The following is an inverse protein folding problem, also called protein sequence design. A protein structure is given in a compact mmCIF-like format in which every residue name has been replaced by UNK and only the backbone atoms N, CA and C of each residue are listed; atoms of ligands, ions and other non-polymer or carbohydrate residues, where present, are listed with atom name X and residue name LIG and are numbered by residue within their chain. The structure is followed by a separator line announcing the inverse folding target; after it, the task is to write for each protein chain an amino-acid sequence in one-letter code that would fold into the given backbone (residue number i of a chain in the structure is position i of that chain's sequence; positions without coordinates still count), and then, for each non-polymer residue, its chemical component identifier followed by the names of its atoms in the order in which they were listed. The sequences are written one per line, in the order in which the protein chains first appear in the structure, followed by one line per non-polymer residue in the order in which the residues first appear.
data_IF_859444387295
#
_entry.id   IF_859444387295
#
_cell.length_a   1.000
_cell.length_b   1.000
_cell.length_c   1.000
_cell.angle_alpha   90.00
_cell.angle_beta   90.00
_cell.angle_gamma   90.00
#
_symmetry.space_group_name_H-M   'P 1'
#
loop_
_entity.id
_entity.type
_entity.pdbx_description
1 polymer ?
#
# COMPACT_ATOMS: atom_id res chain seq x y z
N UNK A 1 -14.53 2.58 6.87
CA UNK A 1 -14.49 1.02 6.87
C UNK A 1 -13.12 1.01 5.92
N UNK A 2 -12.54 0.26 6.39
CA UNK A 2 -11.34 -0.33 5.68
C UNK A 2 -11.37 -1.01 4.58
N UNK A 3 -10.81 -1.18 3.05
CA UNK A 3 -10.59 -1.49 1.98
C UNK A 3 -9.96 -2.86 2.04
N UNK A 4 -10.47 -3.85 1.45
CA UNK A 4 -9.68 -5.69 2.25
C UNK A 4 -9.80 -6.30 1.28
N UNK A 5 -8.74 -7.01 0.60
CA UNK A 5 -8.60 -8.35 -0.09
C UNK A 5 -7.91 -9.54 0.79
N UNK A 6 -8.83 -10.48 1.52
CA UNK A 6 -8.03 -10.93 2.64
C UNK A 6 -7.23 -11.89 1.97
N UNK A 7 -7.46 -12.54 0.59
CA UNK A 7 -6.46 -12.81 -0.29
C UNK A 7 -5.03 -12.51 -0.65
N UNK A 8 -5.07 -11.54 -0.15
CA UNK A 8 -3.95 -10.26 -0.75
C UNK A 8 -2.40 -11.27 -0.70
N UNK A 9 -1.86 -12.09 -0.17
CA UNK A 9 -0.70 -13.36 -0.04
C UNK A 9 -0.90 -14.23 -1.40
N UNK A 10 -1.98 -14.26 -2.07
CA UNK A 10 -2.37 -15.59 -3.27
C UNK A 10 -1.64 -14.68 -3.79
N UNK A 11 -1.30 -13.12 -4.20
CA UNK A 11 -1.55 -12.49 -5.27
C UNK A 11 0.25 -12.23 -5.64
N UNK A 12 0.93 -12.87 -4.60
CA UNK A 12 2.07 -12.97 -5.43
C UNK A 12 2.69 -13.74 -6.38
N UNK A 13 3.92 -13.40 -7.38
CA UNK A 13 3.98 -14.02 -8.56
C UNK A 13 2.90 -13.64 -9.56
N UNK A 14 1.40 -13.52 -9.21
CA UNK A 14 1.02 -13.00 -10.51
C UNK A 14 1.03 -11.87 -11.20
N UNK A 15 0.35 -12.22 -13.05
CA UNK A 15 0.38 -10.78 -13.46
C UNK A 15 -0.30 -9.62 -12.76
N UNK A 16 0.69 -8.48 -13.23
CA UNK A 16 0.12 -7.14 -12.52
C UNK A 16 -1.19 -6.62 -13.27
N UNK A 17 -1.57 -6.21 -12.36
CA UNK A 17 -3.40 -5.67 -12.14
C UNK A 17 -3.96 -4.58 -13.13
N UNK A 18 -4.72 -4.05 -13.80
CA UNK A 18 -5.07 -3.11 -14.23
C UNK A 18 -3.94 -2.54 -14.92
N UNK A 19 -3.07 -1.40 -15.09
CA UNK A 19 -2.27 -0.40 -15.37
C UNK A 19 -0.69 -0.61 -15.14
N UNK A 20 -0.76 -2.16 -14.20
CA UNK A 20 0.63 -2.26 -13.14
C UNK A 20 1.05 -1.38 -12.62
N UNK A 21 0.48 -0.29 -11.93
CA UNK A 21 0.55 1.17 -10.77
C UNK A 21 0.20 0.26 -9.27
N UNK A 22 0.74 1.03 -8.65
CA UNK A 22 0.57 0.42 -7.39
C UNK A 22 -1.14 0.68 -7.16
N UNK A 23 -1.82 1.87 -7.48
CA UNK A 23 -3.17 2.23 -7.49
C UNK A 23 -4.01 1.26 -7.58
N UNK A 24 -4.16 0.95 -9.09
CA UNK A 24 -4.38 -0.25 -9.50
C UNK A 24 -4.69 -1.74 -8.53
N UNK A 25 -3.85 -1.70 -8.28
CA UNK A 25 -3.80 -2.79 -7.37
C UNK A 25 -4.67 -3.07 -6.54
N UNK A 26 -4.68 -1.99 -5.06
CA UNK A 26 -5.57 -2.09 -4.32
C UNK A 26 -7.46 -1.90 -4.77
N UNK A 27 -7.26 -0.46 -6.01
CA UNK A 27 -8.71 -0.74 -6.60
C UNK A 27 -9.38 -1.70 -6.80
N UNK A 28 -8.40 -2.80 -7.96
CA UNK A 28 -9.02 -4.09 -8.27
C UNK A 28 -9.11 -4.89 -7.26
N UNK A 29 -8.50 -4.94 -6.29
CA UNK A 29 -8.42 -6.19 -5.33
C UNK A 29 -9.35 -5.72 -4.04
N UNK A 30 -9.09 -4.99 -3.56
CA UNK A 30 -9.77 -4.46 -2.44
C UNK A 30 -10.75 -3.55 -2.53
N UNK A 31 -11.27 -3.27 -3.62
CA UNK A 31 -12.18 -2.12 -3.80
C UNK A 31 -12.07 -0.94 -3.78
N UNK A 32 -10.52 -0.16 -3.26
CA UNK A 32 -10.50 1.07 -3.13
C UNK A 32 -11.05 2.35 -4.08
N UNK A 33 -11.79 3.10 -3.62
CA UNK A 33 -12.09 3.88 -4.37
C UNK A 33 -11.57 4.08 -6.00
N UNK A 34 -12.25 4.08 -7.36
CA UNK A 34 -11.73 4.10 -8.78
C UNK A 34 -11.94 5.45 -9.05
N UNK A 35 -11.17 6.49 -9.60
CA UNK A 35 -10.87 7.59 -10.56
C UNK A 35 -10.49 8.99 -9.42
N UNK A 36 -10.35 8.39 -7.90
CA UNK A 36 -10.19 9.69 -7.41
C UNK A 36 -9.20 9.17 -5.77
N UNK A 37 -8.14 9.02 -6.36
CA UNK A 37 -7.44 8.28 -5.05
C UNK A 37 -6.61 9.90 -4.36
N UNK A 38 -7.10 10.93 -4.69
CA UNK A 38 -7.27 12.45 -4.38
C UNK A 38 -8.11 12.50 -3.22
N UNK A 39 -9.28 11.76 -3.40
CA UNK A 39 -10.25 11.69 -2.30
C UNK A 39 -10.30 10.65 -1.39
N UNK A 40 -9.05 9.86 -1.24
CA UNK A 40 -8.56 8.52 -0.25
C UNK A 40 -8.60 9.82 0.86
N UNK A 41 -9.03 9.01 2.24
CA UNK A 41 -8.82 9.73 3.28
C UNK A 41 -7.66 8.92 4.07
N UNK A 42 -6.77 9.81 5.00
CA UNK A 42 -5.97 8.77 5.76
C UNK A 42 -6.99 8.36 6.85
N UNK A 43 -6.40 7.42 7.06
CA UNK A 43 -7.18 6.51 8.26
C UNK A 43 -5.83 6.38 9.14
N UNK A 44 -6.16 5.34 9.74
CA UNK A 44 -5.39 5.05 10.95
C UNK A 44 -4.02 4.52 10.44
N UNK A 45 -3.05 4.72 11.66
CA UNK A 45 -1.58 4.74 11.13
C UNK A 45 -1.31 2.97 11.38
N UNK A 46 -0.31 2.67 10.20
CA UNK A 46 -0.19 0.90 10.20
C UNK A 46 1.16 0.87 11.20
N UNK A 47 2.04 1.81 11.60
CA UNK A 47 2.80 1.54 12.36
C UNK A 47 2.46 0.92 13.64
N UNK A 48 2.89 0.50 14.39
CA UNK A 48 2.14 -0.32 15.62
C UNK A 48 0.90 -0.38 16.03
N UNK A 49 0.20 -0.67 14.93
CA UNK A 49 -1.42 -0.80 14.79
C UNK A 49 -1.54 -2.65 14.25
N UNK A 50 -1.49 -3.56 15.27
CA UNK A 50 -1.64 -4.44 15.29
C UNK A 50 -2.86 -5.40 14.84
N UNK A 51 -3.68 -4.35 14.67
CA UNK A 51 -5.10 -4.84 14.44
C UNK A 51 -5.86 -4.56 13.08
N UNK A 52 -4.79 -4.20 11.94
CA UNK A 52 -5.03 -4.16 11.11
C UNK A 52 -4.83 -5.29 10.23
N UNK A 53 -6.19 -6.00 9.83
CA UNK A 53 -6.32 -7.49 9.19
C UNK A 53 -5.59 -7.31 7.68
N UNK A 54 -5.36 -8.51 7.64
CA UNK A 54 -3.94 -8.96 5.98
C UNK A 54 -5.11 -8.25 4.96
N UNK A 55 -4.57 -7.86 3.52
CA UNK A 55 -5.46 -7.54 2.96
C UNK A 55 -5.68 -6.01 2.92
N UNK A 56 -5.55 -5.41 3.94
CA UNK A 56 -6.23 -4.42 4.01
C UNK A 56 -5.64 -3.30 3.28
N UNK A 57 -5.91 -2.37 2.67
CA UNK A 57 -5.56 -1.14 1.29
C UNK A 57 -4.82 0.20 1.91
N UNK A 58 -3.50 0.05 2.20
CA UNK A 58 -2.96 0.94 2.98
C UNK A 58 -2.12 1.82 2.02
N UNK A 59 -1.97 3.14 1.77
CA UNK A 59 -1.10 3.98 1.07
C UNK A 59 -0.30 5.22 2.11
N UNK A 60 0.36 5.64 1.21
CA UNK A 60 1.17 6.96 1.69
C UNK A 60 0.26 8.15 1.39
N UNK A 61 0.62 8.83 2.81
CA UNK A 61 -0.08 10.55 2.72
C UNK A 61 0.10 11.61 2.94
N UNK A 62 -0.22 12.63 2.66
CA UNK A 62 0.80 13.91 2.88
C UNK A 62 -0.73 14.62 3.52
N UNK A 63 -0.75 15.56 4.37
CA UNK A 63 -1.62 16.68 4.87
C UNK A 63 -3.05 15.68 5.21
N UNK A 64 -3.19 14.52 5.19
CA UNK A 64 -4.58 13.71 5.22
C UNK A 64 -4.70 13.24 4.06
N UNK A 65 -4.60 13.35 2.91
CA UNK A 65 -4.21 12.76 1.13
C UNK A 65 -3.72 12.24 0.65
N UNK A 66 -3.90 11.42 -0.26
CA UNK A 66 -3.40 10.65 -1.25
C UNK A 66 -2.63 12.11 -2.05
N UNK A 67 -1.30 11.99 -2.08
CA UNK A 67 -0.85 13.02 -2.78
C UNK A 67 -0.33 13.36 -4.58
N UNK A 68 -0.65 11.52 -5.17
CA UNK A 68 -0.64 11.92 -6.60
C UNK A 68 0.63 12.35 -6.98
N UNK A 69 1.59 12.33 -6.57
CA UNK A 69 3.20 12.85 -7.41
C UNK A 69 3.25 11.78 -8.06
N UNK A 70 4.38 12.17 -9.22
CA UNK A 70 4.63 10.94 -10.22
C UNK A 70 5.95 10.36 -9.81
N UNK A 71 6.12 10.19 -8.39
CA UNK A 71 7.25 9.78 -7.79
C UNK A 71 6.85 9.31 -6.25
N UNK A 72 7.22 8.92 -5.04
CA UNK A 72 7.36 8.85 -3.88
C UNK A 72 6.18 8.24 -3.28
N UNK A 73 4.86 8.81 -3.75
CA UNK A 73 4.09 8.02 -2.94
C UNK A 73 3.51 6.31 -3.52
N UNK A 74 2.87 5.44 -2.88
CA UNK A 74 2.73 4.61 -2.95
C UNK A 74 1.21 3.53 -2.08
N UNK A 75 0.80 2.58 -2.93
CA UNK A 75 -0.33 2.08 -2.35
C UNK A 75 -0.05 0.63 -2.55
N UNK A 76 -0.48 -0.33 -1.61
CA UNK A 76 -0.39 -1.52 -1.06
C UNK A 76 -0.87 -2.14 -0.08
N UNK A 77 -1.12 -3.89 -0.23
CA UNK A 77 -1.97 -4.53 0.77
C UNK A 77 -1.04 -4.92 2.06
N UNK A 78 -1.84 -4.71 2.92
CA UNK A 78 -0.86 -4.81 4.67
C UNK A 78 -1.27 -6.48 4.55
N UNK A 79 0.20 -6.71 4.96
CA UNK A 79 0.04 -8.37 5.47
C UNK A 79 0.64 -8.31 6.87
N UNK A 80 1.06 -8.00 7.32
CA UNK A 80 2.16 -8.01 8.73
C UNK A 80 2.62 -7.05 9.24
N UNK A 81 3.36 -6.62 10.01
CA UNK A 81 4.29 -6.21 10.90
C UNK A 81 4.75 -6.15 11.84
N UNK A 82 6.43 -6.02 12.25
CA UNK A 82 7.14 -6.43 13.39
C UNK A 82 7.49 -4.44 13.63
N UNK A 83 8.37 -5.01 14.61
CA UNK A 83 9.61 -3.33 15.48
C UNK A 83 9.56 -2.50 14.57
N UNK A 84 10.84 -3.58 13.49
CA UNK A 84 11.25 -2.56 12.05
C UNK A 84 10.18 -2.31 11.17
N UNK A 85 9.07 -2.92 10.62
CA UNK A 85 8.79 -2.39 9.34
C UNK A 85 7.44 -3.00 8.96
N UNK A 86 6.91 -3.38 7.90
CA UNK A 86 5.70 -3.77 7.62
C UNK A 86 5.88 -4.35 5.86
N UNK A 87 5.58 -5.35 5.76
CA UNK A 87 5.29 -6.50 5.16
C UNK A 87 3.89 -6.05 3.78
N UNK A 88 4.12 -6.17 2.76
CA UNK A 88 2.90 -6.00 2.18
C UNK A 88 3.24 -6.61 0.93
N UNK A 89 2.07 -6.68 -0.09
CA UNK A 89 1.75 -7.13 -1.49
C UNK A 89 1.74 -5.94 -2.28
N UNK A 90 2.70 -5.70 -3.35
CA UNK A 90 2.42 -4.69 -4.26
C UNK A 90 3.05 -4.69 -5.53
N UNK A 91 2.39 -4.08 -6.43
CA UNK A 91 3.13 -3.61 -8.08
C UNK A 91 4.11 -2.69 -7.61
N UNK A 92 4.71 -2.02 -8.48
CA UNK A 92 5.03 -1.12 -9.04
C UNK A 92 6.48 -1.36 -10.29
N UNK A 93 6.45 -0.56 -11.01
CA UNK A 93 7.57 -0.46 -12.29
C UNK A 93 8.64 -0.33 -12.34
N UNK A 94 9.78 -1.29 -12.50
CA UNK A 94 9.64 -2.36 -12.96
C UNK A 94 10.16 -3.40 -12.18
N UNK A 95 9.92 -3.13 -11.24
CA UNK A 95 9.46 -4.29 -9.52
C UNK A 95 9.21 -5.69 -9.98
N UNK A 96 9.74 -6.63 -9.63
CA UNK A 96 9.06 -7.63 -9.81
C UNK A 96 8.79 -8.83 -11.32
N UNK A 97 9.62 -8.40 -12.38
CA UNK A 97 9.96 -8.80 -13.09
C UNK A 97 8.34 -8.03 -14.05
N UNK A 98 8.22 -7.50 -14.00
CA UNK A 98 6.21 -7.01 -14.45
C UNK A 98 5.30 -7.55 -13.58
N UNK A 99 5.44 -8.82 -12.40
CA UNK A 99 4.67 -9.40 -11.75
C UNK A 99 3.80 -8.16 -10.40
N UNK A 100 3.50 -9.00 -9.48
CA UNK A 100 2.66 -8.67 -8.44
C UNK A 100 3.77 -9.16 -7.21
N UNK A 101 4.07 -8.41 -6.35
CA UNK A 101 5.44 -9.55 -5.37
C UNK A 101 5.06 -8.57 -3.84
N UNK A 102 5.64 -9.36 -3.21
CA UNK A 102 5.90 -9.38 -1.57
C UNK A 102 7.38 -8.56 -1.22
N UNK A 103 6.88 -7.63 -0.23
CA UNK A 103 8.20 -6.38 -0.15
C UNK A 103 7.89 -6.48 1.50
N UNK A 104 9.38 -6.29 2.43
CA UNK A 104 9.25 -5.97 3.39
C UNK A 104 10.00 -3.82 3.13
N UNK A 105 9.53 -3.44 3.74
CA UNK A 105 9.25 -1.64 4.06
C UNK A 105 9.53 -1.27 5.33
N UNK A 106 10.99 -0.82 5.74
CA UNK A 106 11.63 -0.78 7.28
C UNK A 106 10.77 1.16 7.36
N UNK A 107 10.33 0.76 8.94
CA UNK A 107 10.16 2.08 9.34
C UNK A 107 11.63 2.84 9.81
N UNK A 108 11.33 4.23 9.01
CA UNK A 108 12.69 4.97 8.82
C UNK A 108 12.52 6.12 9.19
N UNK A 109 11.66 6.63 9.93
CA UNK A 109 11.43 8.01 10.75
C UNK A 109 11.12 9.19 9.38
N UNK A 110 10.46 9.07 8.64
CA UNK A 110 10.36 9.51 7.65
C UNK A 110 11.68 9.99 6.61
N UNK A 111 12.60 9.25 6.82
CA UNK A 111 14.02 9.37 5.69
C UNK A 111 13.82 8.67 4.64
N UNK A 112 13.96 9.90 3.51
CA UNK A 112 13.88 9.28 1.95
C UNK A 112 12.91 9.36 1.80
N UNK A 113 12.23 8.55 0.52
CA UNK A 113 10.98 8.77 0.00
C UNK A 113 10.05 7.83 0.94
N UNK A 114 8.76 8.19 0.89
CA UNK A 114 7.42 7.77 1.58
C UNK A 114 7.09 6.17 1.05
N UNK A 115 7.74 5.80 -0.29
CA UNK A 115 7.49 4.38 -0.84
C UNK A 115 7.92 3.93 -0.20
N UNK A 116 9.15 3.98 0.18
CA UNK A 116 10.16 3.08 0.96
C UNK A 116 10.17 3.63 2.73
N UNK A 117 9.48 4.33 3.06
CA UNK A 117 9.34 4.47 4.45
C UNK A 117 8.39 3.84 5.18
N UNK A 118 7.88 2.66 6.01
CA UNK A 118 6.68 2.20 6.86
C UNK A 118 6.22 3.02 7.64
N UNK A 119 6.88 4.40 7.98
CA UNK A 119 6.32 5.39 9.00
C UNK A 119 5.18 6.26 8.20
N UNK A 120 5.38 5.91 6.89
CA UNK A 120 4.43 6.90 6.20
C UNK A 120 2.95 5.85 5.29
N UNK A 121 2.69 5.35 5.92
CA UNK A 121 1.61 4.18 5.20
C UNK A 121 0.34 4.64 6.71
N UNK A 122 -1.05 4.93 5.73
CA UNK A 122 -1.96 4.86 6.65
C UNK A 122 -3.17 4.01 5.72
N UNK A 123 -4.31 3.36 6.78
CA UNK A 123 -5.00 2.43 5.80
C UNK A 123 -6.07 3.61 5.16
N UNK A 124 -6.12 3.06 4.20
CA UNK A 124 -7.37 3.80 3.20
C UNK A 124 -8.46 4.12 3.63
N UNK A 125 -9.53 5.05 3.76
CA UNK A 125 -10.22 5.34 4.47
C UNK A 125 -11.49 6.18 3.14
#
# INVERSE_FOLDING_TARGET
MPYIYSSAESLVNHTKAGSGQCVALVQIYAGAPHGASENWKQGVKVRDNTDIAVGTAIATFIDGRYPNLRTGNHAALYLSQDNRGVWVVDQNIPKYNGKIGKRYIRFKGGVGSASNDGDQYYVIE
#
